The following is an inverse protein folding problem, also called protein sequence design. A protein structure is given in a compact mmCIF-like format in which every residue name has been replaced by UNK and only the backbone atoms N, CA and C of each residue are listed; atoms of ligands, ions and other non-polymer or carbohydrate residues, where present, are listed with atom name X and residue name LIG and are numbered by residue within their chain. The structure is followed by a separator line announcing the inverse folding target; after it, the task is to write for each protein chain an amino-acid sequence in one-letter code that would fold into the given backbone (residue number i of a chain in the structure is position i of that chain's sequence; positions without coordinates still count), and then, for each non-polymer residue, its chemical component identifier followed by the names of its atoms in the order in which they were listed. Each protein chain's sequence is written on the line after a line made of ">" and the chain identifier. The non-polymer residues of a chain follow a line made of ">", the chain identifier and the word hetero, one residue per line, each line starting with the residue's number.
data_IF_562052810200
#
_entry.id   IF_562052810200
#
_cell.length_a   1.000
_cell.length_b   1.000
_cell.length_c   1.000
_cell.angle_alpha   90.00
_cell.angle_beta   90.00
_cell.angle_gamma   90.00
#
_symmetry.space_group_name_H-M   'P 1'
#
loop_
_entity.id
_entity.type
_entity.pdbx_description
1 polymer ?
#
# COMPACT_ATOMS: atom_id res chain seq x y z
N UNK A 1 -33.18 -32.42 14.22
CA UNK A 1 -32.00 -31.79 14.33
C UNK A 1 -32.19 -30.33 14.29
N UNK A 2 -31.52 -30.22 15.36
CA UNK A 2 -31.26 -28.37 15.47
C UNK A 2 -30.40 -27.92 14.04
N UNK A 3 -31.26 -26.46 13.41
CA UNK A 3 -29.87 -26.32 12.33
C UNK A 3 -28.61 -25.38 12.87
N UNK A 4 -28.55 -25.53 14.27
CA UNK A 4 -27.07 -26.40 14.49
C UNK A 4 -26.30 -27.59 14.46
N UNK A 5 -26.90 -28.29 14.65
CA UNK A 5 -26.91 -29.85 14.27
C UNK A 5 -26.39 -30.26 12.56
N UNK A 6 -27.15 -29.65 11.62
CA UNK A 6 -26.69 -29.27 10.34
C UNK A 6 -25.91 -28.84 10.01
N UNK A 7 -25.34 -27.64 10.42
CA UNK A 7 -24.58 -26.50 10.36
C UNK A 7 -22.75 -27.30 10.42
N UNK A 8 -23.21 -28.07 11.56
CA UNK A 8 -21.97 -28.54 12.04
C UNK A 8 -21.43 -30.11 11.85
N UNK A 9 -22.33 -30.68 11.16
CA UNK A 9 -22.88 -31.93 9.94
C UNK A 9 -22.06 -31.48 8.96
N UNK A 10 -22.45 -30.63 7.77
CA UNK A 10 -22.02 -29.78 6.37
C UNK A 10 -20.56 -29.54 6.92
N UNK A 11 -20.04 -28.72 8.06
CA UNK A 11 -18.40 -28.57 8.10
C UNK A 11 -17.80 -29.31 7.98
N UNK A 12 -17.98 -30.77 9.37
CA UNK A 12 -17.53 -31.90 9.01
C UNK A 12 -17.56 -32.48 7.65
N UNK A 13 -18.63 -32.59 6.80
CA UNK A 13 -18.76 -33.58 5.30
C UNK A 13 -17.46 -32.17 4.32
N UNK A 14 -17.51 -30.92 4.64
CA UNK A 14 -16.58 -30.77 3.80
C UNK A 14 -14.88 -30.50 4.53
N UNK A 15 -14.80 -30.84 6.13
CA UNK A 15 -13.40 -31.05 6.58
C UNK A 15 -13.12 -32.27 5.50
N UNK A 16 -14.03 -33.60 5.65
CA UNK A 16 -13.63 -34.59 5.27
C UNK A 16 -13.44 -34.94 3.90
N UNK A 17 -14.30 -34.02 3.16
CA UNK A 17 -13.85 -33.87 1.70
C UNK A 17 -12.77 -32.91 1.39
N UNK A 18 -12.35 -31.81 2.14
CA UNK A 18 -11.21 -31.40 1.69
C UNK A 18 -9.34 -32.55 2.82
N UNK A 19 -10.35 -32.94 3.32
CA UNK A 19 -8.78 -34.39 3.75
C UNK A 19 -8.76 -35.56 2.58
N UNK A 20 -9.62 -35.91 2.03
CA UNK A 20 -9.83 -37.13 1.14
C UNK A 20 -9.46 -35.98 -0.43
N UNK A 21 -9.46 -35.00 -0.63
CA UNK A 21 -8.44 -34.69 -1.84
C UNK A 21 -7.67 -34.44 -1.76
N UNK A 22 -6.83 -33.89 -0.45
CA UNK A 22 -5.90 -33.98 -0.21
C UNK A 22 -4.70 -34.76 0.00
N UNK A 23 -5.34 -35.97 0.47
CA UNK A 23 -5.02 -37.38 0.32
C UNK A 23 -4.59 -37.70 -1.08
N UNK A 24 -5.48 -37.84 -2.09
CA UNK A 24 -5.44 -37.93 -3.55
C UNK A 24 -4.50 -37.17 -3.91
N UNK A 25 -4.10 -35.67 -3.86
CA UNK A 25 -3.27 -34.64 -4.51
C UNK A 25 -1.94 -35.35 -3.99
N UNK A 26 -1.28 -35.44 -2.55
CA UNK A 26 -0.32 -36.34 -2.03
C UNK A 26 -0.05 -37.46 -2.89
N UNK A 27 -0.68 -38.71 -3.16
CA UNK A 27 -1.06 -39.25 -4.34
C UNK A 27 -0.52 -39.01 -5.49
N UNK A 28 -0.92 -38.17 -6.22
CA UNK A 28 -1.00 -37.67 -7.80
C UNK A 28 0.54 -37.47 -7.48
N UNK A 29 0.85 -36.31 -6.97
CA UNK A 29 1.94 -35.75 -7.04
C UNK A 29 3.19 -36.54 -6.71
N UNK A 30 3.42 -37.68 -5.65
CA UNK A 30 4.17 -38.26 -5.65
C UNK A 30 4.42 -39.63 -6.73
N UNK A 31 3.30 -39.48 -7.35
CA UNK A 31 3.33 -40.51 -9.17
C UNK A 31 4.35 -39.53 -10.06
N UNK A 32 4.55 -38.44 -9.41
CA UNK A 32 4.87 -36.93 -10.44
C UNK A 32 4.25 -36.31 -11.24
N UNK A 33 2.76 -35.99 -10.95
CA UNK A 33 2.13 -35.35 -11.89
C UNK A 33 2.39 -33.92 -11.68
N UNK A 34 2.49 -32.95 -12.86
CA UNK A 34 2.83 -31.70 -12.81
C UNK A 34 2.12 -30.77 -11.83
N UNK A 35 0.29 -30.85 -12.55
CA UNK A 35 -0.45 -30.11 -12.06
C UNK A 35 -0.83 -30.42 -10.30
N UNK A 36 -0.29 -31.77 -9.54
CA UNK A 36 -0.82 -32.07 -8.49
C UNK A 36 0.29 -31.74 -7.75
N UNK A 37 1.30 -32.22 -8.23
CA UNK A 37 2.90 -31.01 -7.31
C UNK A 37 2.47 -29.93 -7.16
N UNK A 38 2.05 -29.02 -7.65
CA UNK A 38 1.87 -27.45 -8.50
C UNK A 38 0.47 -27.16 -7.26
N UNK A 39 -0.16 -28.00 -7.25
CA UNK A 39 -1.55 -27.73 -6.24
C UNK A 39 -1.04 -27.84 -4.77
N UNK A 40 -0.60 -29.06 -4.43
CA UNK A 40 0.31 -29.59 -3.61
C UNK A 40 1.22 -28.51 -3.10
N UNK A 41 1.75 -27.70 -3.51
CA UNK A 41 2.98 -26.60 -3.73
C UNK A 41 2.07 -25.52 -3.01
N UNK A 42 0.95 -24.97 -3.60
CA UNK A 42 0.19 -24.17 -3.37
C UNK A 42 -0.59 -24.14 -2.02
N UNK A 43 -0.86 -25.40 -1.57
CA UNK A 43 -1.23 -25.73 -0.10
C UNK A 43 -0.96 -25.34 0.81
N UNK A 44 0.74 -25.85 0.51
CA UNK A 44 2.04 -25.44 1.71
C UNK A 44 2.43 -24.19 1.84
N UNK A 45 2.31 -23.63 0.36
CA UNK A 45 2.55 -21.82 0.03
C UNK A 45 1.68 -20.88 0.96
N UNK A 46 0.17 -21.31 1.12
CA UNK A 46 -0.51 -20.53 1.71
C UNK A 46 -0.86 -21.18 3.33
N UNK A 47 -0.68 -22.35 3.89
CA UNK A 47 -1.11 -23.11 4.60
C UNK A 47 -2.44 -23.56 4.52
N UNK A 48 -3.20 -23.78 3.65
CA UNK A 48 -4.33 -24.19 3.06
C UNK A 48 -4.64 -25.60 3.71
N UNK A 49 -5.29 -25.81 4.64
CA UNK A 49 -5.13 -27.26 5.29
C UNK A 49 -4.27 -28.21 5.88
N UNK A 50 -2.80 -27.73 5.44
CA UNK A 50 -1.63 -27.65 5.99
C UNK A 50 -1.11 -26.56 6.57
N UNK A 51 0.17 -26.75 7.83
CA UNK A 51 1.16 -25.84 7.93
C UNK A 51 1.58 -25.48 6.66
N UNK A 52 1.64 -23.78 7.04
CA UNK A 52 2.47 -23.17 5.58
C UNK A 52 4.12 -23.15 5.61
N UNK A 53 4.16 -23.71 5.05
CA UNK A 53 6.23 -24.42 4.48
C UNK A 53 6.15 -23.90 3.01
N UNK A 54 6.98 -22.54 3.15
CA UNK A 54 7.79 -22.04 1.79
C UNK A 54 8.20 -23.10 1.66
N UNK A 55 9.37 -23.71 2.17
CA UNK A 55 10.56 -24.63 1.99
C UNK A 55 10.00 -26.04 0.92
N UNK A 56 8.58 -26.34 1.85
CA UNK A 56 8.14 -28.00 0.46
C UNK A 56 7.12 -27.25 -0.42
N UNK A 57 6.64 -25.82 -0.72
CA UNK A 57 6.10 -25.43 -1.61
C UNK A 57 7.52 -25.19 -2.95
N UNK A 58 8.39 -24.68 -2.43
CA UNK A 58 9.73 -24.73 -3.39
C UNK A 58 9.81 -25.93 -3.79
N UNK A 59 9.83 -26.78 -3.10
CA UNK A 59 10.48 -27.88 -3.98
C UNK A 59 9.39 -28.36 -4.75
N UNK A 60 8.15 -28.63 -4.03
CA UNK A 60 7.11 -28.86 -4.99
C UNK A 60 6.80 -28.45 -6.90
N UNK A 61 6.83 -26.99 -6.56
CA UNK A 61 7.04 -26.16 -7.43
C UNK A 61 7.67 -26.01 -8.50
N UNK A 62 9.29 -26.51 -8.04
CA UNK A 62 10.64 -27.40 -8.47
C UNK A 62 10.46 -28.31 -9.40
N UNK A 63 9.52 -29.34 -8.74
CA UNK A 63 9.26 -30.66 -9.86
C UNK A 63 8.15 -30.61 -10.80
N UNK A 64 6.97 -29.72 -10.26
CA UNK A 64 6.12 -29.07 -11.50
C UNK A 64 6.94 -28.53 -12.72
N UNK A 65 7.80 -27.45 -12.33
CA UNK A 65 7.99 -26.70 -13.11
C UNK A 65 9.53 -27.18 -14.05
N UNK A 66 10.04 -28.60 -13.69
CA UNK A 66 10.93 -29.11 -15.12
C UNK A 66 9.62 -29.82 -15.52
N UNK A 67 8.45 -30.11 -15.41
CA UNK A 67 7.51 -30.66 -16.22
C UNK A 67 6.94 -29.34 -17.18
N UNK A 68 7.37 -28.54 -17.17
CA UNK A 68 6.74 -27.31 -18.04
C UNK A 68 5.81 -26.46 -17.54
N UNK A 69 4.88 -27.15 -15.99
CA UNK A 69 4.17 -26.47 -15.40
C UNK A 69 4.50 -24.70 -15.53
N UNK A 70 3.61 -23.95 -15.89
CA UNK A 70 3.28 -22.68 -16.41
C UNK A 70 3.59 -21.82 -14.70
N UNK A 71 2.63 -22.41 -14.34
CA UNK A 71 1.97 -21.63 -12.54
C UNK A 71 3.29 -22.11 -11.59
N UNK A 72 3.43 -22.94 -11.93
CA UNK A 72 4.90 -23.64 -10.92
C UNK A 72 5.84 -22.37 -11.54
N UNK A 73 6.54 -22.52 -12.39
CA UNK A 73 7.67 -21.48 -13.19
C UNK A 73 7.30 -20.12 -12.32
N UNK A 74 5.85 -19.53 -12.75
CA UNK A 74 5.49 -18.17 -11.84
C UNK A 74 5.54 -18.18 -10.80
N UNK A 75 5.15 -18.98 -10.09
CA UNK A 75 4.93 -18.92 -8.87
C UNK A 75 6.51 -19.36 -8.17
N UNK A 76 7.71 -20.00 -8.36
CA UNK A 76 8.84 -20.00 -8.09
C UNK A 76 9.49 -18.57 -8.31
N UNK A 77 9.62 -17.89 -9.36
CA UNK A 77 9.54 -16.45 -9.80
C UNK A 77 9.40 -15.49 -8.44
N UNK A 78 8.39 -15.89 -8.30
CA UNK A 78 7.49 -14.97 -7.21
C UNK A 78 8.40 -14.90 -5.78
N UNK A 79 8.70 -16.62 -5.55
CA UNK A 79 9.00 -16.92 -4.44
C UNK A 79 10.93 -16.44 -4.33
N UNK A 80 11.41 -16.66 -5.19
CA UNK A 80 12.52 -16.04 -5.23
C UNK A 80 12.93 -14.57 -5.21
N UNK A 81 12.06 -13.93 -5.94
CA UNK A 81 12.01 -12.67 -5.92
C UNK A 81 11.72 -11.89 -4.04
N UNK A 82 10.93 -12.82 -3.46
CA UNK A 82 10.10 -12.38 -1.96
C UNK A 82 11.33 -13.04 -1.20
N UNK A 83 11.84 -13.77 -1.44
CA UNK A 83 13.04 -14.87 -0.58
C UNK A 83 12.13 -15.60 0.27
N UNK A 84 11.11 -16.13 -0.19
CA UNK A 84 10.39 -17.05 0.66
C UNK A 84 10.57 -18.45 0.13
N UNK A 85 10.85 -19.60 1.35
CA UNK A 85 11.64 -20.38 1.43
C UNK A 85 13.12 -20.54 1.23
N UNK A 86 13.78 -19.22 1.13
CA UNK A 86 15.28 -19.14 0.70
C UNK A 86 15.54 -17.90 0.75
N UNK A 87 17.11 -17.30 0.59
CA UNK A 87 17.09 -16.23 0.32
C UNK A 87 16.62 -15.39 -0.86
N UNK A 88 16.35 -14.34 -1.14
CA UNK A 88 16.06 -13.21 -1.97
C UNK A 88 17.04 -13.74 -2.89
N UNK A 89 16.78 -14.00 -4.50
CA UNK A 89 17.13 -13.85 -5.67
C UNK A 89 16.75 -13.50 -7.01
N UNK A 90 17.00 -12.37 -6.91
CA UNK A 90 16.43 -11.51 -8.67
C UNK A 90 16.89 -11.99 -9.52
N UNK A 91 17.82 -12.90 -9.75
CA UNK A 91 18.16 -13.25 -11.11
C UNK A 91 17.84 -14.35 -10.99
N UNK A 92 17.33 -15.65 -10.32
CA UNK A 92 16.88 -16.47 -10.39
C UNK A 92 15.42 -16.16 -10.81
N UNK A 93 14.63 -15.24 -10.17
CA UNK A 93 13.14 -14.71 -10.36
C UNK A 93 13.08 -14.58 -11.62
N UNK A 94 14.06 -13.49 -11.78
CA UNK A 94 14.28 -13.39 -13.63
C UNK A 94 13.81 -14.59 -14.46
N UNK A 95 14.98 -15.39 -14.23
CA UNK A 95 14.90 -16.87 -14.84
C UNK A 95 13.49 -17.87 -15.07
N UNK A 96 13.35 -17.76 -13.52
CA UNK A 96 11.78 -18.16 -13.89
C UNK A 96 10.43 -17.46 -14.42
N UNK A 97 10.72 -16.43 -14.14
CA UNK A 97 9.96 -15.56 -15.08
C UNK A 97 9.55 -15.52 -16.60
N UNK A 98 11.00 -15.80 -17.39
CA UNK A 98 11.13 -15.73 -18.59
C UNK A 98 10.98 -16.90 -19.29
N UNK A 99 11.04 -18.26 -18.47
CA UNK A 99 10.14 -19.48 -18.84
C UNK A 99 8.91 -19.72 -18.52
N UNK A 100 8.45 -19.05 -17.72
CA UNK A 100 6.98 -18.97 -17.61
C UNK A 100 6.29 -18.07 -18.67
N UNK A 101 7.06 -16.99 -19.17
CA UNK A 101 6.34 -15.48 -20.22
C UNK A 101 6.62 -16.43 -21.40
N UNK A 102 7.74 -17.21 -21.60
CA UNK A 102 7.69 -18.23 -23.08
C UNK A 102 6.27 -18.93 -23.50
N UNK A 103 5.62 -19.19 -22.60
CA UNK A 103 4.43 -20.15 -22.78
C UNK A 103 3.30 -19.11 -22.69
N UNK A 104 3.75 -17.47 -23.09
CA UNK A 104 2.67 -16.53 -23.05
C UNK A 104 1.86 -16.24 -21.99
N UNK A 105 2.36 -16.39 -20.88
CA UNK A 105 2.26 -15.88 -19.06
C UNK A 105 2.23 -14.42 -19.24
N UNK A 106 1.31 -13.72 -19.22
CA UNK A 106 1.11 -12.17 -19.07
C UNK A 106 1.65 -11.67 -18.15
N UNK A 107 1.21 -12.45 -16.72
CA UNK A 107 1.73 -12.14 -15.57
C UNK A 107 3.23 -12.36 -15.44
N UNK A 108 3.82 -13.13 -15.83
CA UNK A 108 5.36 -13.66 -15.80
C UNK A 108 5.71 -11.99 -16.87
N UNK A 109 5.40 -12.03 -17.92
CA UNK A 109 5.81 -10.66 -18.85
C UNK A 109 5.55 -9.57 -18.25
N UNK A 110 4.52 -9.00 -17.63
CA UNK A 110 4.36 -7.80 -16.85
C UNK A 110 5.76 -8.24 -15.30
N UNK A 111 6.17 -9.00 -15.22
CA UNK A 111 6.61 -8.60 -13.95
C UNK A 111 8.32 -9.15 -14.68
N UNK A 112 8.60 -9.33 -15.54
CA UNK A 112 9.89 -9.06 -16.08
C UNK A 112 9.69 -7.71 -16.41
N UNK A 113 8.95 -7.29 -17.02
CA UNK A 113 8.83 -5.59 -17.31
C UNK A 113 8.97 -4.72 -15.92
N UNK A 114 8.15 -5.03 -15.01
CA UNK A 114 8.58 -4.63 -13.58
C UNK A 114 10.38 -4.61 -13.09
N UNK A 115 11.14 -5.67 -13.32
CA UNK A 115 12.34 -6.13 -12.78
C UNK A 115 13.17 -5.43 -13.94
N UNK A 116 13.02 -5.07 -14.86
CA UNK A 116 13.83 -4.18 -16.19
C UNK A 116 13.60 -2.80 -15.77
N UNK A 117 12.05 -2.28 -15.11
CA UNK A 117 11.88 -0.88 -14.64
C UNK A 117 12.77 -0.29 -13.46
N UNK A 118 13.02 -1.62 -12.79
CA UNK A 118 13.94 -1.57 -11.36
C UNK A 118 15.18 -1.61 -10.93
N UNK A 119 15.75 -2.72 -12.28
CA UNK A 119 17.20 -3.32 -12.45
C UNK A 119 16.87 -3.89 -11.03
N UNK A 120 16.12 -4.87 -11.51
CA UNK A 120 16.24 -6.12 -10.35
C UNK A 120 16.19 -7.57 -11.24
N UNK A 121 17.81 -7.61 -10.50
CA UNK A 121 18.54 -8.99 -11.44
C UNK A 121 18.66 -8.95 -12.55
N UNK A 122 18.40 -7.70 -13.31
CA UNK A 122 19.00 -7.30 -14.82
C UNK A 122 19.27 -5.66 -14.45
N UNK A 123 20.16 -5.38 -15.23
CA UNK A 123 20.63 -3.51 -15.57
C UNK A 123 19.18 -3.10 -15.83
N UNK A 124 18.80 -2.03 -15.43
CA UNK A 124 17.86 -1.50 -15.75
C UNK A 124 17.70 -1.03 -16.68
N UNK A 125 16.27 -0.94 -17.76
CA UNK A 125 16.30 -0.67 -19.20
C UNK A 125 14.89 -0.45 -19.31
N UNK A 126 14.25 0.81 -19.05
CA UNK A 126 12.97 1.27 -19.59
C UNK A 126 12.59 1.23 -20.58
N UNK A 127 13.09 0.74 -21.73
CA UNK A 127 12.50 0.34 -22.81
C UNK A 127 12.26 -0.93 -23.27
N UNK A 128 12.94 -2.01 -22.94
CA UNK A 128 12.52 -3.18 -22.26
C UNK A 128 11.65 -3.36 -21.40
N UNK A 129 11.37 -2.90 -20.62
CA UNK A 129 10.11 -2.65 -19.25
C UNK A 129 8.71 -2.35 -19.74
N UNK A 130 8.94 -1.31 -21.26
CA UNK A 130 7.82 -0.90 -22.01
C UNK A 130 7.52 -2.30 -23.02
N UNK A 131 8.47 -2.77 -23.19
CA UNK A 131 8.23 -4.43 -24.79
C UNK A 131 7.74 -5.22 -23.88
N UNK A 132 8.24 -5.33 -22.28
CA UNK A 132 7.16 -6.51 -22.13
C UNK A 132 6.12 -6.16 -21.44
N UNK A 133 5.62 -5.13 -20.68
CA UNK A 133 4.10 -4.63 -20.51
C UNK A 133 3.29 -4.54 -21.92
N UNK A 134 3.95 -4.15 -22.86
CA UNK A 134 3.16 -4.24 -24.36
C UNK A 134 2.74 -5.37 -24.60
N UNK A 135 4.07 -6.50 -24.50
CA UNK A 135 3.19 -7.93 -24.39
C UNK A 135 2.29 -8.11 -23.51
N UNK A 136 2.23 -8.11 -22.15
CA UNK A 136 1.54 -8.37 -21.09
C UNK A 136 0.41 -7.87 -21.61
N UNK A 137 -0.38 -6.71 -22.23
CA UNK A 137 -1.24 -6.32 -22.60
C UNK A 137 -2.17 -6.47 -23.68
N UNK A 138 -1.84 -7.60 -24.30
CA UNK A 138 -2.24 -8.30 -25.42
C UNK A 138 -3.14 -10.02 -24.46
N UNK A 139 -3.34 -9.88 -23.27
CA UNK A 139 -4.03 -10.43 -22.43
C UNK A 139 -5.00 -9.85 -21.62
N UNK A 140 -4.56 -8.55 -21.61
CA UNK A 140 -5.84 -7.48 -20.74
C UNK A 140 -5.00 -7.51 -19.69
N UNK A 141 -3.91 -8.03 -19.60
CA UNK A 141 -3.26 -7.72 -18.43
C UNK A 141 -3.46 -6.22 -17.06
N UNK A 142 -3.66 -6.38 -16.00
CA UNK A 142 -4.07 -4.94 -15.49
C UNK A 142 -2.63 -4.53 -14.51
N UNK A 143 -1.99 -5.25 -14.28
CA UNK A 143 -0.55 -4.60 -14.02
C UNK A 143 0.14 -4.53 -14.85
N UNK A 144 0.04 -4.55 -15.85
CA UNK A 144 0.97 -4.17 -17.30
C UNK A 144 0.35 -2.83 -17.56
N UNK A 145 -1.16 -3.02 -17.82
CA UNK A 145 -1.54 -1.37 -18.10
C UNK A 145 -1.07 -0.57 -17.03
N UNK A 146 -0.92 -0.62 -15.55
CA UNK A 146 -0.54 0.24 -14.65
C UNK A 146 0.51 0.62 -14.87
N UNK A 147 1.18 -0.04 -15.09
CA UNK A 147 3.18 -0.50 -15.15
C UNK A 147 3.36 0.69 -16.46
N UNK A 148 2.31 0.70 -17.82
CA UNK A 148 2.63 1.43 -18.79
C UNK A 148 2.42 2.97 -18.61
N UNK A 149 1.43 2.82 -17.66
CA UNK A 149 0.66 4.31 -17.41
C UNK A 149 2.07 4.84 -16.45
N UNK A 150 2.46 4.09 -15.32
CA UNK A 150 3.34 4.64 -14.41
C UNK A 150 4.91 5.15 -15.64
N UNK A 151 5.24 4.39 -16.80
CA UNK A 151 6.43 5.04 -17.23
C UNK A 151 6.08 6.22 -17.68
N UNK A 152 4.88 6.55 -18.72
CA UNK A 152 4.50 7.76 -19.05
C UNK A 152 4.11 8.69 -18.22
N UNK A 153 3.72 8.18 -17.12
CA UNK A 153 3.19 9.85 -16.13
C UNK A 153 4.88 10.46 -15.56
N UNK A 154 5.88 9.42 -15.36
CA UNK A 154 7.35 9.50 -14.78
C UNK A 154 8.57 9.48 -15.66
N UNK A 155 8.06 9.55 -17.24
CA UNK A 155 9.37 9.73 -17.86
C UNK A 155 10.63 8.80 -18.36
N UNK A 156 9.58 7.37 -17.96
CA UNK A 156 10.44 6.25 -17.88
C UNK A 156 10.63 5.48 -19.44
N UNK A 157 11.94 5.97 -19.97
CA UNK A 157 12.37 5.57 -21.24
C UNK A 157 11.16 6.50 -22.55
N UNK A 158 10.32 6.69 -22.30
CA UNK A 158 9.18 7.73 -23.11
C UNK A 158 9.28 9.41 -22.70
N UNK A 159 8.68 10.42 -23.83
CA UNK A 159 8.54 11.66 -23.43
C UNK A 159 7.10 11.30 -22.21
N UNK A 160 7.14 12.28 -21.26
CA UNK A 160 6.07 12.54 -20.04
C UNK A 160 5.09 12.84 -21.37
N UNK A 161 3.83 11.89 -20.98
CA UNK A 161 2.50 12.27 -21.64
C UNK A 161 1.62 11.64 -20.40
N UNK A 162 1.01 12.64 -19.27
CA UNK A 162 0.15 12.26 -18.29
C UNK A 162 -1.57 12.02 -18.82
N UNK A 163 -1.90 12.29 -20.30
CA UNK A 163 -2.88 12.15 -21.03
C UNK A 163 -2.38 10.07 -21.69
N UNK A 164 -1.98 10.15 -21.87
CA UNK A 164 -1.14 9.10 -22.38
C UNK A 164 -1.20 7.58 -21.14
N UNK A 165 -0.64 8.45 -19.85
CA UNK A 165 -0.51 8.12 -18.60
C UNK A 165 -1.99 7.20 -18.33
N UNK A 166 -3.00 8.21 -18.17
CA UNK A 166 -4.33 8.32 -18.03
C UNK A 166 -5.56 7.31 -18.34
N UNK A 167 -4.87 7.32 -19.78
CA UNK A 167 -5.22 6.38 -21.05
C UNK A 167 -5.12 4.71 -20.66
N UNK A 168 -3.84 4.44 -20.39
CA UNK A 168 -3.37 3.09 -19.79
C UNK A 168 -3.87 3.09 -18.06
N UNK A 169 -3.80 4.00 -17.26
CA UNK A 169 -4.45 3.67 -15.63
C UNK A 169 -6.20 3.73 -16.20
N UNK A 170 -6.59 3.70 -17.41
CA UNK A 170 -7.92 4.01 -17.12
C UNK A 170 -8.41 2.37 -18.25
N UNK A 171 -7.47 1.58 -18.87
CA UNK A 171 -7.55 0.40 -18.70
C UNK A 171 -7.63 -0.55 -17.74
N UNK A 172 -6.13 -0.44 -16.70
CA UNK A 172 -5.77 -1.17 -15.71
C UNK A 172 -7.06 -0.61 -14.82
N UNK A 173 -7.37 0.07 -14.68
CA UNK A 173 -9.05 0.59 -13.71
C UNK A 173 -10.10 -0.20 -14.17
N UNK A 174 -10.49 -0.48 -15.33
CA UNK A 174 -11.30 -0.97 -16.32
C UNK A 174 -10.94 -2.52 -15.46
N UNK A 175 -10.12 -3.05 -15.24
CA UNK A 175 -9.80 -4.39 -14.96
C UNK A 175 -9.49 -5.15 -12.90
N UNK A 176 -10.43 -3.69 -12.32
CA UNK A 176 -10.16 -3.21 -11.35
C UNK A 176 -9.03 -3.44 -10.83
N UNK A 177 -7.71 -2.90 -11.15
CA UNK A 177 -6.76 -2.51 -10.30
C UNK A 177 -6.52 -1.07 -9.31
N UNK A 178 -6.72 -1.30 -8.59
CA UNK A 178 -7.00 -0.44 -6.96
C UNK A 178 -5.76 1.56 -7.21
N UNK A 179 -4.77 0.69 -7.54
CA UNK A 179 -3.76 2.08 -7.43
C UNK A 179 -3.91 2.81 -8.84
N UNK A 180 -4.47 2.31 -10.21
CA UNK A 180 -4.77 2.70 -11.07
C UNK A 180 -5.45 3.87 -10.82
N UNK A 181 -6.71 3.53 -10.51
CA UNK A 181 -7.65 4.45 -9.60
C UNK A 181 -7.22 5.50 -8.93
N UNK A 182 -6.49 5.57 -8.00
CA UNK A 182 -5.94 6.55 -7.60
C UNK A 182 -4.92 7.67 -8.15
N UNK A 183 -3.89 7.07 -8.48
CA UNK A 183 -2.78 7.46 -9.60
C UNK A 183 -4.05 8.33 -10.80
N UNK A 184 -5.18 7.91 -11.44
CA UNK A 184 -6.02 8.93 -12.51
C UNK A 184 -6.66 9.91 -11.25
N UNK A 185 -6.89 9.83 -9.98
CA UNK A 185 -7.29 10.82 -9.18
C UNK A 185 -5.66 11.87 -8.73
N UNK A 186 -4.94 11.40 -8.58
CA UNK A 186 -3.47 11.94 -8.52
C UNK A 186 -3.33 13.14 -9.52
N UNK A 187 -3.51 12.63 -10.80
CA UNK A 187 -2.85 13.29 -12.24
C UNK A 187 -4.81 14.13 -12.56
N UNK A 188 -5.37 14.16 -11.77
CA UNK A 188 -6.68 15.46 -12.46
C UNK A 188 -6.42 16.58 -11.25
N UNK A 189 -6.10 15.97 -10.31
CA UNK A 189 -6.11 16.90 -8.81
C UNK A 189 -4.55 18.03 -9.08
N UNK A 190 -3.49 17.29 -9.33
CA UNK A 190 -2.58 18.10 -9.69
C UNK A 190 -2.48 18.65 -10.82
N UNK A 191 -2.82 18.82 -11.88
CA UNK A 191 -3.00 19.05 -13.06
C UNK A 191 -1.86 20.12 -13.64
N UNK A 192 -0.65 19.18 -13.68
CA UNK A 192 0.24 19.42 -14.07
C UNK A 192 0.60 19.10 -15.43
N UNK A 193 -0.14 18.35 -16.33
CA UNK A 193 0.23 18.40 -17.75
C UNK A 193 -1.05 18.09 -18.80
N UNK A 194 -1.93 17.72 -17.28
CA UNK A 194 -3.41 17.74 -17.99
C UNK A 194 -4.11 18.29 -17.45
N UNK A 195 -5.47 19.24 -17.71
CA UNK A 195 -6.21 20.18 -17.42
C UNK A 195 -6.88 19.70 -15.81
N UNK A 196 -6.20 20.39 -14.89
CA UNK A 196 -6.62 20.09 -13.65
C UNK A 196 -8.13 19.89 -13.34
N UNK A 197 -8.85 19.02 -12.98
CA UNK A 197 -10.32 18.71 -12.64
C UNK A 197 -10.25 18.16 -10.90
N UNK A 198 -11.24 18.92 -9.99
CA UNK A 198 -11.08 18.38 -9.00
C UNK A 198 -12.24 17.25 -8.71
N UNK A 199 -13.35 17.71 -9.73
CA UNK A 199 -14.38 16.68 -9.77
C UNK A 199 -14.67 15.49 -9.60
N UNK A 200 -13.51 15.29 -11.19
CA UNK A 200 -13.10 14.41 -11.49
C UNK A 200 -12.01 13.26 -10.96
N UNK A 201 -11.15 14.34 -10.05
CA UNK A 201 -10.15 13.59 -9.13
C UNK A 201 -11.27 13.09 -8.13
N UNK A 202 -12.06 13.48 -7.46
CA UNK A 202 -13.16 13.23 -6.41
C UNK A 202 -13.51 12.02 -6.97
N UNK A 203 -14.24 11.69 -8.13
CA UNK A 203 -14.79 10.60 -8.61
C UNK A 203 -14.01 9.19 -8.72
N UNK A 204 -12.44 9.33 -8.97
CA UNK A 204 -11.68 8.09 -9.18
C UNK A 204 -11.56 7.81 -7.74
N UNK A 205 -10.95 8.85 -6.86
CA UNK A 205 -10.60 8.62 -5.43
C UNK A 205 -11.90 8.03 -4.45
N UNK A 206 -13.37 8.14 -4.63
CA UNK A 206 -14.08 7.77 -4.10
C UNK A 206 -14.13 6.54 -4.80
N UNK A 207 -14.26 5.69 -5.92
CA UNK A 207 -14.12 4.66 -6.40
C UNK A 207 -13.55 3.50 -5.71
N UNK A 208 -12.17 4.33 -4.88
CA UNK A 208 -11.16 2.89 -3.99
C UNK A 208 -10.93 3.31 -2.36
N UNK A 209 -11.31 4.70 -1.98
CA UNK A 209 -12.15 4.79 -0.55
C UNK A 209 -12.80 4.30 -0.33
N UNK A 210 -14.03 3.76 -0.72
CA UNK A 210 -15.28 3.20 -0.20
C UNK A 210 -14.66 1.66 -0.10
N UNK A 211 -13.39 1.13 -0.51
CA UNK A 211 -12.72 -0.08 -0.81
C UNK A 211 -11.21 0.04 0.21
N UNK A 212 -11.88 0.49 1.02
CA UNK A 212 -10.54 0.74 1.82
C UNK A 212 -8.84 1.49 1.57
N UNK A 213 -9.01 1.99 0.32
CA UNK A 213 -7.38 2.79 0.08
C UNK A 213 -7.25 3.58 0.76
N UNK A 214 -6.09 4.22 1.44
CA UNK A 214 -6.01 4.53 3.00
C UNK A 214 -5.90 6.30 2.16
N UNK A 215 -4.53 6.45 1.18
CA UNK A 215 -4.63 7.44 0.74
C UNK A 215 -5.34 8.19 -0.32
N UNK A 216 -6.61 7.71 -0.89
CA UNK A 216 -7.94 8.30 -1.56
C UNK A 216 -9.03 8.27 -0.33
N UNK A 217 -9.25 8.06 0.84
CA UNK A 217 -9.60 8.33 2.02
C UNK A 217 -9.03 9.79 2.51
N UNK A 218 -7.93 9.64 2.65
CA UNK A 218 -7.14 11.08 2.62
C UNK A 218 -7.39 12.18 2.20
N UNK A 219 -6.91 12.10 0.59
CA UNK A 219 -7.60 12.93 -0.52
C UNK A 219 -9.01 13.18 0.01
N UNK A 220 -10.22 12.49 -0.21
CA UNK A 220 -11.18 13.02 -0.15
C UNK A 220 -10.98 14.01 0.95
N UNK A 221 -10.80 13.88 2.36
CA UNK A 221 -10.99 14.30 3.63
C UNK A 221 -10.07 15.51 2.82
N UNK A 222 -9.18 16.00 2.43
CA UNK A 222 -8.80 17.04 1.90
C UNK A 222 -9.28 18.25 0.99
N UNK A 223 -10.11 17.24 0.26
CA UNK A 223 -11.29 17.88 -1.11
C UNK A 223 -12.28 18.37 -0.19
N UNK A 224 -12.83 17.48 0.52
CA UNK A 224 -13.89 18.15 1.53
C UNK A 224 -13.11 18.93 2.17
N UNK A 225 -12.30 19.10 3.16
CA UNK A 225 -11.81 20.48 4.15
C UNK A 225 -11.76 21.56 3.21
N UNK A 226 -11.14 21.40 2.12
CA UNK A 226 -10.79 22.80 1.60
C UNK A 226 -12.01 23.37 0.22
N UNK A 227 -12.88 21.67 -0.19
CA UNK A 227 -13.77 22.95 -1.26
C UNK A 227 -13.30 22.00 -2.46
N UNK A 228 -12.14 21.45 -3.01
CA UNK A 228 -11.79 21.46 -3.73
C UNK A 228 -13.27 20.10 -4.87
N UNK A 229 -13.36 20.83 -5.74
CA UNK A 229 -14.32 19.98 -6.44
C UNK A 229 -15.89 19.66 -5.81
N UNK A 230 -15.75 19.84 -4.62
CA UNK A 230 -17.11 20.40 -3.64
C UNK A 230 -17.13 21.26 -2.87
N UNK A 231 -18.53 21.85 -2.77
CA UNK A 231 -18.85 22.41 -1.50
C UNK A 231 -17.79 21.53 -0.07
N UNK A 232 -17.41 23.20 1.07
CA UNK A 232 -16.42 22.51 1.97
C UNK A 232 -17.82 21.95 2.42
N UNK A 233 -16.96 20.57 3.22
CA UNK A 233 -18.31 19.48 4.28
C UNK A 233 -16.70 19.04 5.10
N UNK A 234 -16.71 20.04 6.35
CA UNK A 234 -15.84 19.34 7.65
C UNK A 234 -16.32 18.46 7.80
N UNK A 235 -17.50 17.63 7.96
CA UNK A 235 -18.54 16.65 9.27
C UNK A 235 -18.08 15.29 7.82
N UNK A 236 -18.08 15.52 6.14
CA UNK A 236 -17.11 14.79 5.60
C UNK A 236 -16.30 14.49 5.85
N UNK A 237 -15.13 15.60 5.76
CA UNK A 237 -14.11 15.71 5.87
C UNK A 237 -13.42 14.81 7.32
N UNK A 238 -14.19 14.80 8.71
CA UNK A 238 -13.94 13.88 9.46
C UNK A 238 -14.03 12.75 9.45
N UNK A 239 -15.16 12.41 8.43
CA UNK A 239 -15.69 11.44 8.46
C UNK A 239 -14.83 10.49 7.26
N UNK A 240 -14.35 10.58 6.59
CA UNK A 240 -12.97 10.58 5.11
C UNK A 240 -11.49 9.92 6.79
N UNK A 241 -11.38 11.00 7.05
CA UNK A 241 -9.95 10.62 7.95
C UNK A 241 -10.29 10.03 8.69
N UNK A 242 -11.59 9.79 9.99
CA UNK A 242 -11.28 8.94 10.59
C UNK A 242 -11.32 7.24 10.20
N UNK A 243 -11.85 7.25 8.52
CA UNK A 243 -11.82 6.11 8.38
C UNK A 243 -10.43 5.17 8.16
N UNK A 244 -9.10 6.30 7.74
CA UNK A 244 -8.04 6.37 7.11
C UNK A 244 -7.75 5.78 8.51
N UNK A 245 -7.77 6.53 9.44
CA UNK A 245 -7.17 6.79 10.97
C UNK A 245 -7.56 5.21 11.65
N UNK A 246 -8.97 4.72 11.45
CA UNK A 246 -9.01 3.31 11.54
C UNK A 246 -8.33 2.03 11.27
N UNK A 247 -7.72 2.43 10.14
CA UNK A 247 -6.68 1.95 9.58
C UNK A 247 -5.02 2.00 10.08
N UNK A 248 -5.08 2.94 10.91
CA UNK A 248 -3.26 2.79 11.49
C UNK A 248 -2.40 3.79 10.72
N UNK A 249 -3.25 4.86 9.80
CA UNK A 249 -2.41 6.18 9.34
C UNK A 249 -1.92 7.13 10.01
N UNK A 250 -1.07 7.55 10.45
CA UNK A 250 -0.64 8.24 11.22
C UNK A 250 -0.83 9.61 10.73
N UNK A 251 -0.97 9.80 9.68
CA UNK A 251 -1.36 10.95 8.30
C UNK A 251 -2.96 11.47 8.87
N UNK A 252 -3.36 10.26 8.66
CA UNK A 252 -5.29 10.86 9.14
C UNK A 252 -5.52 10.74 10.50
N UNK A 253 -4.75 10.10 11.30
CA UNK A 253 -4.92 10.47 13.06
C UNK A 253 -4.61 11.57 13.14
N UNK A 254 -3.38 12.52 12.52
CA UNK A 254 -2.41 14.01 13.02
C UNK A 254 -3.90 14.85 12.47
N UNK A 255 -4.53 14.50 10.70
CA UNK A 255 -5.38 15.50 10.23
C UNK A 255 -6.80 15.15 11.16
N UNK A 256 -7.24 14.13 11.88
CA UNK A 256 -8.32 13.97 12.93
C UNK A 256 -8.13 15.04 13.97
N UNK A 257 -6.83 14.71 14.98
CA UNK A 257 -6.17 15.47 15.82
C UNK A 257 -6.65 17.06 15.58
N UNK A 258 -6.34 17.76 14.57
CA UNK A 258 -6.32 19.01 14.09
C UNK A 258 -7.90 19.52 13.71
N UNK A 259 -8.76 18.67 13.26
CA UNK A 259 -9.85 18.98 13.39
C UNK A 259 -10.82 19.08 14.72
N UNK A 260 -10.27 18.49 15.46
CA UNK A 260 -10.74 18.54 17.04
C UNK A 260 -10.22 19.78 17.63
N UNK A 261 -9.07 20.46 17.33
CA UNK A 261 -8.10 21.23 17.99
C UNK A 261 -8.88 22.24 17.95
N UNK A 262 -9.40 22.48 16.43
CA UNK A 262 -9.92 23.80 15.61
C UNK A 262 -11.31 23.91 15.82
N UNK A 263 -11.85 22.45 16.24
CA UNK A 263 -13.76 22.71 16.00
C UNK A 263 -14.30 22.19 14.79
N UNK A 264 -13.83 21.72 13.86
CA UNK A 264 -13.97 21.75 12.45
C UNK A 264 -14.71 20.56 12.11
N UNK A 265 -15.93 20.36 11.37
CA UNK A 265 -17.22 19.21 11.76
C UNK A 265 -17.03 18.68 13.14
N UNK A 266 -16.61 18.98 14.08
CA UNK A 266 -17.18 18.24 15.42
C UNK A 266 -16.74 19.76 16.02
N UNK A 267 -17.41 19.39 17.65
CA UNK A 267 -16.68 20.24 18.76
C UNK A 267 -15.79 20.40 19.14
N UNK A 268 -15.36 21.71 19.40
CA UNK A 268 -13.53 21.77 19.91
C UNK A 268 -13.51 21.07 21.12
N UNK A 269 -12.21 19.80 21.16
CA UNK A 269 -12.29 19.51 22.19
C UNK A 269 -10.51 18.85 22.37
N UNK A 270 -9.57 19.81 22.84
CA UNK A 270 -8.43 19.70 22.98
C UNK A 270 -7.67 18.34 23.78
N UNK A 271 -9.12 17.72 24.42
CA UNK A 271 -7.98 16.00 25.26
C UNK A 271 -8.31 15.38 23.89
N UNK A 272 -9.42 15.05 22.91
CA UNK A 272 -9.02 14.54 21.73
C UNK A 272 -8.13 14.79 20.44
N UNK A 273 -7.79 15.84 20.85
CA UNK A 273 -6.73 16.59 19.90
C UNK A 273 -5.13 15.93 20.53
N UNK A 274 -5.04 16.31 21.51
CA UNK A 274 -3.69 15.04 21.94
C UNK A 274 -3.75 14.13 22.10
N UNK A 275 -4.93 13.70 22.25
CA UNK A 275 -5.19 11.92 21.88
C UNK A 275 -4.83 11.41 20.88
N UNK A 276 -5.06 12.37 19.88
CA UNK A 276 -5.10 11.44 18.11
C UNK A 276 -3.37 11.87 17.75
N UNK A 277 -3.21 13.05 18.39
CA UNK A 277 -1.71 13.15 18.12
C UNK A 277 -0.48 12.33 18.69
N UNK A 278 -0.99 11.85 19.97
CA UNK A 278 -0.20 10.97 20.61
C UNK A 278 -0.36 9.48 20.01
N UNK A 279 -1.44 9.33 19.12
CA UNK A 279 -1.41 7.93 18.19
C UNK A 279 -0.41 8.31 17.30
N UNK A 280 -0.75 9.30 16.48
CA UNK A 280 0.05 9.61 15.47
C UNK A 280 1.66 9.66 15.95
N UNK A 281 1.82 10.04 17.01
CA UNK A 281 3.18 10.44 17.59
C UNK A 281 3.95 9.26 17.72
N UNK A 282 2.92 7.92 18.20
CA UNK A 282 4.10 6.24 18.78
C UNK A 282 3.87 6.09 17.22
N UNK A 283 3.92 6.48 16.17
CA UNK A 283 4.57 6.09 14.74
C UNK A 283 5.45 6.76 14.58
N UNK A 284 6.05 7.29 15.29
CA UNK A 284 7.07 8.71 15.03
C UNK A 284 6.54 9.65 14.01
N UNK A 285 5.50 10.00 13.44
CA UNK A 285 5.17 10.80 12.51
C UNK A 285 5.15 12.06 12.93
N UNK A 286 6.26 13.15 12.16
CA UNK A 286 6.83 14.44 12.59
C UNK A 286 6.05 15.47 12.59
N UNK A 287 4.83 15.11 11.75
CA UNK A 287 4.33 16.46 11.93
C UNK A 287 3.42 16.51 13.48
N UNK A 288 3.16 15.49 13.92
CA UNK A 288 2.24 14.95 14.93
C UNK A 288 3.51 15.36 15.96
N UNK A 289 4.28 15.24 16.08
CA UNK A 289 5.58 14.99 17.25
C UNK A 289 5.67 16.91 17.29
N UNK A 290 5.83 17.73 16.40
CA UNK A 290 5.62 18.93 16.01
C UNK A 290 4.28 19.28 16.84
N UNK A 291 3.20 19.12 16.81
CA UNK A 291 2.03 19.96 16.90
C UNK A 291 1.80 19.71 18.46
N UNK A 292 1.96 18.51 19.13
CA UNK A 292 2.57 18.49 20.39
C UNK A 292 3.58 18.84 21.19
N UNK A 293 4.35 19.39 20.64
CA UNK A 293 5.44 20.01 20.78
C UNK A 293 4.58 21.76 21.31
N UNK A 294 3.97 22.34 20.52
CA UNK A 294 3.15 23.55 20.05
C UNK A 294 2.08 23.46 21.02
N UNK A 295 1.72 22.20 21.48
CA UNK A 295 0.13 22.13 21.96
C UNK A 295 0.65 22.31 23.89
N UNK A 296 1.83 21.68 24.42
CA UNK A 296 2.38 21.37 25.64
C UNK A 296 3.15 22.80 25.72
N UNK A 297 3.70 23.01 24.79
CA UNK A 297 4.48 25.12 24.55
C UNK A 297 3.58 26.34 25.14
N UNK A 298 2.31 25.90 24.60
CA UNK A 298 1.53 26.98 25.01
C UNK A 298 0.15 26.89 25.51
N UNK A 299 0.15 25.63 26.93
CA UNK A 299 -0.98 25.40 27.18
C UNK A 299 -1.93 24.77 27.14
N UNK A 300 -2.56 24.13 25.42
CA UNK A 300 -3.21 24.12 24.89
C UNK A 300 -4.12 23.02 25.40
N UNK A 301 -5.07 23.15 26.12
CA UNK A 301 -5.66 21.62 26.77
C UNK A 301 -5.03 21.23 27.86
N UNK A 302 -3.91 21.87 28.08
CA UNK A 302 -2.58 20.97 29.27
C UNK A 302 -2.29 21.99 30.06
N UNK A 303 -1.51 21.58 30.67
CA UNK A 303 -1.09 22.90 31.76
C UNK A 303 0.51 23.04 30.58
N UNK A 304 1.07 24.02 30.50
CA UNK A 304 2.53 24.45 29.77
C UNK A 304 3.85 23.58 30.44
N UNK A 305 4.17 23.30 29.93
CA UNK A 305 5.28 22.13 30.08
C UNK A 305 6.34 22.22 28.86
N UNK A 306 7.87 23.14 28.80
CA UNK A 306 8.30 23.97 28.64
C UNK A 306 9.76 22.58 28.14
N UNK A 307 9.72 21.58 28.74
CA UNK A 307 10.73 20.04 29.03
C UNK A 307 9.70 19.14 28.17
N UNK A 308 8.53 19.09 28.32
CA UNK A 308 7.68 18.36 27.35
C UNK A 308 7.59 18.67 25.62
N UNK A 309 7.43 20.20 25.61
CA UNK A 309 7.64 20.64 24.60
C UNK A 309 8.76 20.60 23.55
N UNK A 310 10.01 20.45 23.87
CA UNK A 310 11.16 20.28 24.18
C UNK A 310 11.69 19.09 23.46
N UNK A 311 11.30 17.95 24.50
CA UNK A 311 11.46 16.53 23.79
C UNK A 311 10.50 16.51 22.83
N UNK A 312 9.28 16.66 22.71
CA UNK A 312 8.73 16.17 20.97
C UNK A 312 8.94 16.94 19.79
N UNK A 313 9.38 18.66 19.96
CA UNK A 313 10.12 19.17 19.30
C UNK A 313 11.53 18.28 18.88
N UNK A 314 12.39 17.99 19.50
CA UNK A 314 13.52 17.26 19.29
C UNK A 314 13.28 15.91 18.53
N UNK A 315 11.83 15.19 18.71
CA UNK A 315 11.84 13.75 18.26
C UNK A 315 11.85 13.69 16.82
N UNK A 316 10.77 15.43 16.43
CA UNK A 316 9.90 15.60 15.25
C UNK A 316 11.64 16.74 14.77
N UNK A 317 12.30 17.04 14.78
CA UNK A 317 14.00 18.07 14.52
C UNK A 317 14.69 16.52 13.91
N UNK A 318 14.97 15.66 14.60
CA UNK A 318 15.28 14.35 14.72
C UNK A 318 15.35 13.97 12.91
N UNK A 319 13.56 14.02 12.77
CA UNK A 319 12.86 13.45 11.70
C UNK A 319 13.38 14.66 10.36
N UNK A 320 13.57 15.72 10.40
CA UNK A 320 14.05 16.46 10.19
C UNK A 320 12.07 17.50 9.91
N UNK A 321 11.85 17.81 10.51
CA UNK A 321 10.37 18.35 10.82
C UNK A 321 10.93 20.31 11.04
N UNK A 322 10.99 20.84 9.80
CA UNK A 322 11.46 22.38 9.98
C UNK A 322 11.11 23.22 10.59
N UNK A 323 9.56 23.08 11.26
CA UNK A 323 8.98 23.72 12.18
C UNK A 323 9.21 23.41 13.60
N UNK A 324 9.47 21.94 13.72
CA UNK A 324 10.18 21.67 14.85
C UNK A 324 11.48 21.93 15.16
N UNK A 325 12.44 21.88 14.27
CA UNK A 325 13.92 22.86 14.36
C UNK A 325 13.65 24.20 14.83
N UNK A 326 12.92 24.95 14.11
CA UNK A 326 12.70 26.44 14.45
C UNK A 326 11.83 26.58 16.02
N UNK A 327 11.04 25.43 16.13
CA UNK A 327 10.25 26.25 17.30
C UNK A 327 11.20 25.61 18.32
N UNK A 328 12.30 24.34 18.66
CA UNK A 328 13.09 23.90 19.65
C UNK A 328 14.14 25.43 19.73
N UNK A 329 14.25 25.62 18.72
CA UNK A 329 15.97 26.73 18.94
C UNK A 329 15.56 27.99 19.99
N UNK A 330 13.91 28.59 19.45
CA UNK A 330 13.36 29.49 19.79
C UNK A 330 13.30 29.21 21.51
N UNK A 331 12.22 27.87 21.81
CA UNK A 331 11.91 27.43 23.18
C UNK A 331 13.19 27.71 24.03
N UNK A 332 14.33 26.67 23.52
CA UNK A 332 15.40 26.96 23.94
C UNK A 332 16.35 28.25 24.47
N UNK A 333 16.16 29.29 23.39
CA UNK A 333 16.69 30.66 23.82
C UNK A 333 15.55 31.26 24.99
N UNK A 334 14.27 31.01 24.70
CA UNK A 334 13.20 31.61 25.86
C UNK A 334 13.80 31.05 27.32
N UNK A 335 13.95 29.61 27.45
CA UNK A 335 14.40 28.51 28.52
C UNK A 335 15.81 29.59 28.81
N UNK A 336 16.67 29.36 28.22
CA UNK A 336 17.61 30.29 28.66
C UNK A 336 17.94 31.42 29.64
N UNK A 337 16.85 32.56 28.77
CA UNK A 337 16.73 33.81 29.13
C UNK A 337 16.12 34.04 30.36
N UNK A 338 14.79 32.98 30.95
CA UNK A 338 14.22 32.67 32.05
C UNK A 338 15.33 32.30 33.42
N UNK A 339 16.08 31.43 33.02
CA UNK A 339 17.12 30.90 33.91
C UNK A 339 18.32 31.83 33.96
N UNK A 340 18.65 33.03 33.10
CA UNK A 340 19.86 33.74 33.15
C UNK A 340 19.19 35.13 34.17
N UNK A 341 17.62 35.21 34.20
CA UNK A 341 17.16 36.96 34.44
C UNK A 341 17.44 36.25 36.02
N UNK A 342 16.73 35.06 36.76
CA UNK A 342 16.47 34.73 38.13
C UNK A 342 18.02 34.96 39.43
N UNK A 343 19.13 36.08 38.50
CA UNK A 343 20.51 35.99 39.17
C UNK A 343 20.56 37.16 39.07
#
# INVERSE_FOLDING_TARGET
>A
MSRMDELLQQQEEIVAAIKIEYARGIEAAAKGEADAQYNLGVLHYKGQGVKQDYQEAMRLFKAAAAQENMDAQLNLGLMFYQGQGGQQDYVEAMRWYVLAAATDCAEAQSKIGFMYDRGQGVKQDYLEAIRWYKLATKKLNSEAYFGLGYMYENHHGVEQDDAEAVRWYKLAAAQGHADAHFRIGVLYNDGNTIKQDYAEAMRWYTLVAVKGHVDAQINLGVMYDRGWGVEPNFLEAMRWYKLAAAQGSANAESKVAFMYGNGKGVKQNHAEEIRWYLLAAAQDYAPALSNLGFIYENGRGVEEDDAKALNFYSKAAKKGDVNAIKNKELLEARVAKQQSGKH
#
